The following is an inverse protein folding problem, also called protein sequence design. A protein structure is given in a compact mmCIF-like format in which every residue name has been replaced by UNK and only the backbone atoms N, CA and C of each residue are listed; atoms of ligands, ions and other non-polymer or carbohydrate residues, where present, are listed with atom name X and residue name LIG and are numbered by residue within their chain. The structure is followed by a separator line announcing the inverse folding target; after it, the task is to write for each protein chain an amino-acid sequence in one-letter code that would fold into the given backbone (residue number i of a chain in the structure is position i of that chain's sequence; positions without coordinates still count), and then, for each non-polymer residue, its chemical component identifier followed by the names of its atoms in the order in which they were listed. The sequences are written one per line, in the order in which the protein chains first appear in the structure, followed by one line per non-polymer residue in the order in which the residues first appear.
data_IF_161632260304
#
_entry.id   IF_161632260304
#
_cell.length_a   1.000
_cell.length_b   1.000
_cell.length_c   1.000
_cell.angle_alpha   90.00
_cell.angle_beta   90.00
_cell.angle_gamma   90.00
#
_symmetry.space_group_name_H-M   'P 1'
#
loop_
_entity.id
_entity.type
_entity.pdbx_description
1 polymer ?
#
# COMPACT_ATOMS: atom_id res chain seq x y z
N UNK A 1 -34.03 -16.36 54.69
CA UNK A 1 -35.05 -16.89 53.92
C UNK A 1 -35.60 -15.67 52.77
N UNK A 2 -35.86 -16.12 51.49
CA UNK A 2 -35.89 -15.24 50.17
C UNK A 2 -37.26 -14.42 50.45
N UNK A 3 -36.99 -13.38 49.17
CA UNK A 3 -37.75 -12.66 48.60
C UNK A 3 -37.48 -11.86 47.49
N UNK A 4 -37.32 -12.73 45.94
CA UNK A 4 -36.76 -11.85 45.28
C UNK A 4 -38.09 -11.19 44.18
N UNK A 5 -38.15 -9.91 43.74
CA UNK A 5 -38.93 -9.83 42.70
C UNK A 5 -38.71 -8.26 42.11
N UNK A 6 -38.11 -9.22 40.52
CA UNK A 6 -38.28 -7.60 39.40
C UNK A 6 -37.82 -6.92 39.22
N UNK A 7 -37.48 -5.69 37.91
CA UNK A 7 -37.33 -5.55 37.76
C UNK A 7 -35.44 -5.77 36.39
N UNK A 8 -35.79 -5.94 35.44
CA UNK A 8 -36.88 -5.40 34.18
C UNK A 8 -35.22 -5.16 33.33
N UNK A 9 -35.21 -5.64 32.13
CA UNK A 9 -34.65 -5.59 30.91
C UNK A 9 -33.46 -4.60 30.60
N UNK A 10 -32.38 -4.46 30.26
CA UNK A 10 -31.40 -3.58 29.50
C UNK A 10 -30.58 -4.52 29.42
N UNK A 11 -30.25 -5.22 27.92
CA UNK A 11 -28.91 -5.62 27.34
C UNK A 11 -28.65 -4.40 26.20
N UNK A 12 -27.49 -4.06 27.03
CA UNK A 12 -26.64 -2.85 26.78
C UNK A 12 -25.34 -3.85 26.16
N UNK A 13 -25.41 -4.42 25.08
CA UNK A 13 -23.93 -4.62 24.13
C UNK A 13 -23.34 -3.18 24.05
N UNK A 14 -22.56 -3.19 24.39
CA UNK A 14 -21.24 -2.22 23.19
C UNK A 14 -20.41 -3.05 23.24
N UNK A 15 -20.05 -3.60 22.22
CA UNK A 15 -18.85 -4.25 21.16
C UNK A 15 -18.74 -2.88 21.18
N UNK A 16 -17.33 -2.54 21.36
CA UNK A 16 -16.42 -1.29 21.06
C UNK A 16 -15.17 -2.13 20.02
N UNK A 17 -15.52 -2.61 19.23
CA UNK A 17 -14.60 -2.77 17.48
C UNK A 17 -15.21 -2.78 16.41
N UNK A 18 -15.10 -2.14 16.02
CA UNK A 18 -15.40 -1.48 14.40
C UNK A 18 -15.10 0.07 14.65
N UNK A 19 -13.66 0.36 14.41
CA UNK A 19 -13.12 1.93 13.73
C UNK A 19 -11.96 1.47 12.99
N UNK A 20 -11.61 0.51 12.99
CA UNK A 20 -10.62 -0.02 11.14
C UNK A 20 -11.07 -0.16 9.95
N UNK A 21 -12.34 -0.75 9.98
CA UNK A 21 -13.27 -0.97 9.06
C UNK A 21 -13.81 -0.31 7.67
N UNK A 22 -13.43 0.65 7.77
CA UNK A 22 -14.02 2.10 7.10
C UNK A 22 -12.27 2.46 6.43
N UNK A 23 -11.14 2.14 6.61
CA UNK A 23 -10.44 2.00 5.82
C UNK A 23 -9.70 1.06 4.61
N UNK A 24 -10.30 -0.31 4.57
CA UNK A 24 -10.14 -1.19 3.62
C UNK A 24 -11.15 -0.87 2.44
N UNK A 25 -10.93 0.72 2.10
CA UNK A 25 -11.44 1.14 0.36
C UNK A 25 -10.67 2.40 -0.14
N UNK A 26 -10.07 3.20 1.11
CA UNK A 26 -9.26 4.12 0.49
C UNK A 26 -7.44 3.75 0.53
N UNK A 27 -7.81 2.85 1.68
CA UNK A 27 -6.23 2.22 2.51
C UNK A 27 -5.95 1.10 0.99
N UNK A 28 -7.09 0.06 0.64
CA UNK A 28 -6.77 -0.57 -0.25
C UNK A 28 -6.83 -0.32 -1.54
N UNK A 29 -7.67 1.32 -2.17
CA UNK A 29 -6.92 1.18 -3.33
C UNK A 29 -6.02 2.30 -3.53
N UNK A 30 -4.98 2.74 -2.42
CA UNK A 30 -3.99 3.44 -2.25
C UNK A 30 -2.87 2.42 -2.37
N UNK A 31 -2.73 0.88 -1.28
CA UNK A 31 -2.51 0.05 -1.52
C UNK A 31 -2.25 -0.93 -2.82
N UNK A 32 -3.51 -1.06 -3.65
CA UNK A 32 -3.72 -1.42 -4.95
C UNK A 32 -3.34 -0.93 -5.93
N UNK A 33 -2.10 0.45 -5.78
CA UNK A 33 -2.18 1.19 -7.02
C UNK A 33 -0.22 0.58 -6.53
N UNK A 34 0.47 0.04 -6.97
CA UNK A 34 1.76 -0.43 -7.32
C UNK A 34 2.64 0.01 -8.29
N UNK A 35 2.27 0.26 -9.49
CA UNK A 35 2.93 0.44 -10.56
C UNK A 35 2.28 1.92 -10.96
N UNK A 36 1.13 1.90 -10.72
CA UNK A 36 0.29 3.18 -10.59
C UNK A 36 0.33 4.69 -10.03
N UNK A 37 1.06 4.39 -8.83
CA UNK A 37 1.12 5.44 -7.69
C UNK A 37 1.98 6.21 -8.71
N UNK A 38 1.77 7.72 -8.47
CA UNK A 38 2.35 9.09 -9.26
C UNK A 38 3.61 9.05 -8.68
N UNK A 39 4.59 9.97 -9.00
CA UNK A 39 5.98 10.93 -8.30
C UNK A 39 5.48 11.20 -7.19
N UNK A 40 4.41 12.06 -7.11
CA UNK A 40 4.17 12.64 -6.42
C UNK A 40 3.78 12.45 -4.91
N UNK A 41 2.84 11.07 -5.18
CA UNK A 41 2.44 10.01 -3.88
C UNK A 41 3.54 9.68 -3.34
N UNK A 42 4.05 9.12 -4.69
CA UNK A 42 5.59 8.05 -3.80
C UNK A 42 6.76 8.85 -2.83
N UNK A 43 7.11 9.66 -3.47
CA UNK A 43 7.82 10.74 -2.67
C UNK A 43 7.46 11.03 -0.86
N UNK A 44 6.03 11.41 -0.97
CA UNK A 44 5.71 11.55 0.07
C UNK A 44 5.39 9.94 1.15
N UNK A 45 5.46 9.06 0.37
CA UNK A 45 5.61 8.01 1.29
C UNK A 45 6.97 7.70 2.32
N UNK A 46 6.00 7.18 3.49
CA UNK A 46 7.52 6.60 4.40
C UNK A 46 8.50 5.47 3.89
N UNK A 47 9.19 4.58 4.36
CA UNK A 47 10.17 4.01 3.67
C UNK A 47 9.63 2.35 4.00
N UNK A 48 8.86 2.08 4.70
CA UNK A 48 8.21 0.91 5.08
C UNK A 48 6.68 1.41 3.40
N UNK A 49 6.31 1.92 3.01
CA UNK A 49 5.19 2.20 2.43
C UNK A 49 6.05 2.01 1.29
N UNK A 50 7.34 2.75 0.64
CA UNK A 50 7.84 2.76 -0.55
C UNK A 50 8.15 1.29 -0.61
N UNK A 51 8.65 0.31 0.24
CA UNK A 51 8.75 -1.03 -0.18
C UNK A 51 7.50 -1.88 -0.39
N UNK A 52 6.70 -1.60 -0.06
CA UNK A 52 5.16 -2.05 -0.02
C UNK A 52 4.60 -1.83 -1.63
N UNK A 53 4.96 -0.47 -1.74
CA UNK A 53 4.45 -0.15 -3.24
C UNK A 53 5.27 -1.02 -4.50
N UNK A 54 6.59 -0.30 -4.28
CA UNK A 54 7.18 -1.28 -4.66
C UNK A 54 7.20 -2.76 -5.26
N UNK A 55 7.30 -3.42 -4.40
CA UNK A 55 6.64 -5.05 -4.12
C UNK A 55 5.75 -4.88 -5.93
N UNK A 56 4.65 -4.23 -5.21
CA UNK A 56 3.00 -4.17 -6.09
C UNK A 56 3.67 -4.10 -7.33
N UNK A 57 4.60 -2.39 -7.54
CA UNK A 57 5.01 -2.61 -8.95
C UNK A 57 5.78 -3.72 -9.62
N UNK A 58 6.47 -4.03 -9.07
CA UNK A 58 7.31 -5.72 -9.15
C UNK A 58 6.13 -6.64 -10.45
N UNK A 59 5.71 -7.04 -8.67
CA UNK A 59 4.54 -8.07 -9.24
C UNK A 59 3.80 -7.62 -10.31
N UNK A 60 2.97 -6.48 -10.43
CA UNK A 60 2.28 -6.12 -11.33
C UNK A 60 3.08 -6.26 -12.65
N UNK A 61 4.13 -5.70 -13.24
CA UNK A 61 4.68 -5.85 -14.13
C UNK A 61 5.18 -7.15 -14.54
N UNK A 62 5.85 -7.77 -13.84
CA UNK A 62 6.54 -9.12 -13.82
C UNK A 62 4.85 -10.08 -13.84
N UNK A 63 3.41 -9.83 -13.72
CA UNK A 63 2.93 -10.36 -13.43
C UNK A 63 2.42 -11.58 -12.71
N UNK A 64 3.61 -12.04 -11.77
CA UNK A 64 3.88 -12.60 -10.88
C UNK A 64 3.67 -12.32 -9.51
N UNK A 65 2.94 -13.18 -8.35
CA UNK A 65 2.74 -12.94 -7.43
C UNK A 65 3.32 -13.22 -6.49
N UNK A 66 4.71 -13.82 -6.44
CA UNK A 66 5.54 -14.69 -5.94
C UNK A 66 6.29 -13.03 -5.50
N UNK A 67 6.74 -13.44 -3.83
CA UNK A 67 7.71 -12.15 -3.20
C UNK A 67 8.98 -11.65 -4.33
N UNK A 68 9.23 -10.82 -4.27
CA UNK A 68 10.64 -10.51 -4.98
C UNK A 68 11.30 -10.56 -4.16
N UNK A 69 13.01 -10.94 -4.83
CA UNK A 69 13.94 -10.97 -3.56
C UNK A 69 14.02 -8.94 -3.40
N UNK A 70 14.66 -9.35 -1.86
CA UNK A 70 14.85 -7.81 -1.37
C UNK A 70 15.47 -7.00 -1.75
N UNK A 71 16.74 -7.66 -2.61
CA UNK A 71 17.53 -6.91 -3.51
C UNK A 71 16.69 -6.07 -4.29
N UNK A 72 16.36 -6.77 -4.75
CA UNK A 72 15.18 -6.23 -6.17
C UNK A 72 14.77 -5.31 -5.92
N UNK A 73 13.69 -5.39 -4.91
CA UNK A 73 12.65 -4.21 -4.25
C UNK A 73 13.70 -3.25 -4.14
N UNK A 74 14.75 -2.93 -3.47
CA UNK A 74 15.58 -2.43 -3.02
C UNK A 74 16.56 -1.16 -4.01
N UNK A 75 16.96 -1.87 -4.82
CA UNK A 75 17.08 -1.54 -6.21
C UNK A 75 15.85 -0.64 -7.04
N UNK A 76 15.21 -1.41 -7.10
CA UNK A 76 13.90 -0.28 -7.61
C UNK A 76 13.23 0.80 -6.83
N UNK A 77 14.00 0.94 -5.57
CA UNK A 77 13.17 1.98 -4.91
C UNK A 77 14.32 3.14 -5.30
N UNK A 78 15.96 2.64 -5.73
CA UNK A 78 16.59 3.75 -5.91
C UNK A 78 16.51 4.30 -7.03
N UNK A 79 15.72 3.18 -8.10
CA UNK A 79 15.48 3.85 -9.32
C UNK A 79 14.44 4.65 -9.60
N UNK A 80 13.46 4.25 -8.66
CA UNK A 80 12.06 4.75 -8.69
C UNK A 80 12.36 6.54 -7.59
N UNK A 81 13.20 6.93 -7.53
CA UNK A 81 13.70 7.80 -6.21
C UNK A 81 14.71 8.70 -7.32
N UNK A 82 15.33 7.77 -8.15
CA UNK A 82 15.97 8.81 -9.24
C UNK A 82 14.83 9.38 -10.66
N UNK A 83 14.07 8.59 -10.93
CA UNK A 83 12.62 8.81 -11.88
C UNK A 83 12.44 9.94 -11.18
N UNK A 84 11.54 10.15 -9.98
CA UNK A 84 10.73 11.18 -9.51
C UNK A 84 11.80 12.23 -9.51
N UNK A 85 12.68 12.25 -8.68
CA UNK A 85 13.94 13.21 -8.52
C UNK A 85 13.89 14.04 -9.27
N UNK A 86 14.57 13.88 -10.94
CA UNK A 86 14.58 14.25 -12.55
C UNK A 86 13.28 14.29 -13.09
N UNK A 87 12.18 14.01 -12.72
CA UNK A 87 10.59 14.26 -14.04
C UNK A 87 10.81 15.46 -13.46
N UNK A 88 10.18 16.10 -14.66
CA UNK A 88 9.18 18.11 -14.28
C UNK A 88 7.68 16.99 -14.00
N UNK A 89 7.50 16.10 -14.72
CA UNK A 89 5.84 16.14 -14.32
C UNK A 89 5.63 14.86 -13.07
N UNK A 90 5.44 15.44 -11.83
CA UNK A 90 5.01 14.59 -10.64
C UNK A 90 3.76 13.15 -10.66
N UNK A 91 3.38 13.77 -11.97
CA UNK A 91 2.05 13.03 -12.27
C UNK A 91 2.48 12.00 -12.63
N UNK A 92 3.36 11.23 -12.84
CA UNK A 92 3.75 10.51 -13.85
C UNK A 92 3.97 8.89 -13.55
N UNK A 93 3.19 8.15 -13.03
CA UNK A 93 3.30 6.64 -12.73
C UNK A 93 4.69 6.08 -12.26
N UNK A 94 5.52 5.48 -11.34
CA UNK A 94 6.55 4.82 -10.94
C UNK A 94 6.17 3.14 -11.64
N UNK A 95 5.54 3.11 -12.24
CA UNK A 95 5.89 2.17 -13.60
C UNK A 95 6.99 2.15 -14.91
N UNK A 96 6.79 3.14 -14.89
CA UNK A 96 7.42 3.84 -15.55
C UNK A 96 9.05 4.31 -15.10
N UNK A 97 9.10 4.21 -14.84
CA UNK A 97 10.44 3.88 -13.46
C UNK A 97 11.63 3.23 -14.56
N UNK A 98 10.97 2.10 -15.25
CA UNK A 98 12.61 1.74 -16.36
C UNK A 98 13.20 2.53 -16.80
N UNK A 99 14.05 3.42 -16.32
CA UNK A 99 14.78 4.10 -16.87
C UNK A 99 15.93 3.52 -17.14
N UNK A 100 15.79 2.68 -18.65
CA UNK A 100 16.90 2.26 -19.49
C UNK A 100 17.53 0.73 -19.03
N UNK A 101 16.42 -0.42 -19.12
CA UNK A 101 16.62 -1.34 -19.51
C UNK A 101 17.17 -2.79 -18.50
N UNK A 102 16.87 -2.34 -17.26
CA UNK A 102 16.72 -3.50 -16.61
C UNK A 102 15.52 -4.67 -16.31
N UNK A 103 14.17 -4.21 -16.93
CA UNK A 103 13.18 -4.97 -17.13
C UNK A 103 13.05 -5.20 -18.69
N UNK A 104 13.84 -4.40 -19.42
CA UNK A 104 13.21 -4.10 -21.35
C UNK A 104 14.57 -4.98 -21.49
N UNK A 105 15.56 -5.20 -20.94
CA UNK A 105 16.67 -6.09 -21.65
C UNK A 105 16.64 -7.70 -21.03
N UNK A 106 15.84 -8.41 -22.05
CA UNK A 106 16.40 -9.74 -22.13
C UNK A 106 16.02 -9.96 -23.55
#
# INVERSE_FOLDING_TARGET
MAANTRTGALAVGVAVLAALATGCTEVERILNQGGETSCRDYVNQDANTKRITITKAIKEQTGNDNEPAGTVVDSMIMQVDLLCATQRNVDTPIKNADIAGIFLNK
#
